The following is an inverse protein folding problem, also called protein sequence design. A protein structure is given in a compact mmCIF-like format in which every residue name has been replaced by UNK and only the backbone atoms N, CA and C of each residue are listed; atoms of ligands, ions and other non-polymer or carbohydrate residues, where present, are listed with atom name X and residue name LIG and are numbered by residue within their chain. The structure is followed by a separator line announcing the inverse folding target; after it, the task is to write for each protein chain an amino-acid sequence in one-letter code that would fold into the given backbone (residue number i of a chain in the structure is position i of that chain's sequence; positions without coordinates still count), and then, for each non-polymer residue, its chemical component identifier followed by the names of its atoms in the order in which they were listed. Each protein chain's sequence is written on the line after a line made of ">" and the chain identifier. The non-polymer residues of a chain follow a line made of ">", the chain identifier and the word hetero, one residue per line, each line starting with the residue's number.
data_IF_832891804910
#
_entry.id   IF_832891804910
#
_cell.length_a   1.000
_cell.length_b   1.000
_cell.length_c   1.000
_cell.angle_alpha   90.00
_cell.angle_beta   90.00
_cell.angle_gamma   90.00
#
_symmetry.space_group_name_H-M   'P 1'
#
loop_
_entity.id
_entity.type
_entity.pdbx_description
1 polymer ?
#
# COMPACT_ATOMS: atom_id res chain seq x y z
N UNK A 1 2.76 17.39 -7.45
CA UNK A 1 2.27 16.43 -8.15
C UNK A 1 3.70 15.96 -8.59
N UNK A 2 3.76 14.27 -8.92
CA UNK A 2 5.12 14.38 -9.56
C UNK A 2 4.05 13.03 -10.46
N UNK A 3 5.01 12.88 -11.39
CA UNK A 3 4.57 11.63 -12.49
C UNK A 3 4.34 10.16 -11.92
N UNK A 4 5.19 9.66 -10.87
CA UNK A 4 5.34 8.92 -10.12
C UNK A 4 4.29 8.68 -9.19
N UNK A 5 3.17 10.10 -8.65
CA UNK A 5 2.29 10.13 -7.38
C UNK A 5 0.38 9.80 -8.21
N UNK A 6 0.85 9.92 -9.86
CA UNK A 6 -0.50 9.52 -10.33
C UNK A 6 -0.48 8.45 -10.77
N UNK A 7 0.67 7.82 -11.06
CA UNK A 7 0.65 6.06 -11.58
C UNK A 7 0.45 5.48 -10.01
N UNK A 8 0.97 5.71 -9.01
CA UNK A 8 0.71 5.41 -8.08
C UNK A 8 -1.19 5.28 -7.66
N UNK A 9 -1.47 6.34 -7.83
CA UNK A 9 -2.73 6.68 -6.92
C UNK A 9 -3.87 5.81 -8.54
N UNK A 10 -3.50 6.01 -9.51
CA UNK A 10 -4.08 4.81 -10.34
C UNK A 10 -3.80 3.57 -10.41
N UNK A 11 -2.97 3.09 -9.91
CA UNK A 11 -2.50 1.20 -9.44
C UNK A 11 -3.32 1.28 -8.09
N UNK A 12 -3.44 2.00 -6.96
CA UNK A 12 -4.42 2.00 -6.22
C UNK A 12 -5.76 2.23 -6.37
N UNK A 13 -6.07 2.69 -7.32
CA UNK A 13 -7.63 2.70 -7.41
C UNK A 13 -7.86 1.56 -8.17
N UNK A 14 -6.86 1.13 -9.12
CA UNK A 14 -7.63 -0.76 -9.93
C UNK A 14 -7.57 -1.47 -8.82
N UNK A 15 -6.58 -1.82 -7.57
CA UNK A 15 -7.07 -2.32 -6.81
C UNK A 15 -7.97 -2.41 -5.86
N UNK A 16 -8.39 -1.26 -5.70
CA UNK A 16 -9.71 -0.84 -5.17
C UNK A 16 -10.97 -1.59 -5.87
N UNK A 17 -10.96 -0.72 -7.28
CA UNK A 17 -11.95 -1.42 -8.44
C UNK A 17 -11.73 -3.30 -8.21
N UNK A 18 -11.20 -3.62 -8.78
CA UNK A 18 -10.64 -5.17 -8.22
C UNK A 18 -11.17 -5.74 -7.48
N UNK A 19 -11.28 -5.37 -6.31
CA UNK A 19 -11.60 -5.54 -4.94
C UNK A 19 -12.93 -5.12 -4.93
N UNK A 20 -13.31 -4.24 -5.30
CA UNK A 20 -14.87 -4.22 -5.08
C UNK A 20 -15.54 -4.95 -6.48
N UNK A 21 -14.97 -5.17 -7.55
CA UNK A 21 -15.35 -6.24 -8.23
C UNK A 21 -15.72 -7.85 -7.92
N UNK A 22 -14.39 -7.86 -6.93
CA UNK A 22 -15.18 -9.27 -6.03
C UNK A 22 -16.42 -9.38 -5.31
N UNK A 23 -16.76 -8.12 -4.86
CA UNK A 23 -17.88 -8.17 -3.68
C UNK A 23 -19.17 -8.45 -4.44
N UNK A 24 -19.21 -7.96 -6.19
CA UNK A 24 -20.21 -8.55 -6.72
C UNK A 24 -20.09 -9.73 -7.67
N UNK A 25 -18.94 -9.97 -7.80
CA UNK A 25 -18.93 -11.45 -8.50
C UNK A 25 -18.53 -12.62 -7.83
N UNK A 26 -18.93 -12.22 -6.26
CA UNK A 26 -18.38 -13.28 -5.28
C UNK A 26 -19.70 -14.35 -4.74
N UNK A 27 -20.09 -15.24 -5.44
CA UNK A 27 -21.11 -16.02 -5.46
C UNK A 27 -20.66 -17.11 -4.71
N UNK A 28 -21.72 -17.01 -3.18
CA UNK A 28 -21.66 -18.35 -2.36
C UNK A 28 -21.03 -17.90 -1.29
N UNK A 29 -21.50 -17.77 -0.34
CA UNK A 29 -20.27 -17.69 1.32
C UNK A 29 -18.90 -18.60 1.05
N UNK A 30 -19.15 -20.23 0.63
CA UNK A 30 -18.45 -20.70 1.21
C UNK A 30 -16.77 -20.83 0.49
N UNK A 31 -16.78 -19.72 -0.71
CA UNK A 31 -15.05 -19.33 -0.82
C UNK A 31 -14.33 -18.16 -0.37
N UNK A 32 -13.51 -17.93 -0.52
CA UNK A 32 -12.52 -17.16 0.45
C UNK A 32 -12.22 -15.54 -0.91
N UNK A 33 -12.08 -14.49 -0.79
CA UNK A 33 -12.18 -13.74 0.70
C UNK A 33 -13.81 -13.70 0.78
N UNK A 34 -14.28 -13.03 1.80
CA UNK A 34 -15.19 -12.49 2.45
C UNK A 34 -15.78 -11.42 1.39
N UNK A 35 -17.42 -11.21 1.38
CA UNK A 35 -17.44 -9.79 0.43
C UNK A 35 -17.21 -8.74 1.57
N UNK A 36 -17.22 -8.76 2.90
CA UNK A 36 -16.57 -7.48 3.83
C UNK A 36 -15.04 -7.76 3.92
N UNK A 37 -14.30 -8.42 3.61
CA UNK A 37 -13.17 -8.30 3.20
C UNK A 37 -12.63 -8.12 1.98
N UNK A 38 -13.12 -8.31 0.96
CA UNK A 38 -13.00 -7.57 -0.01
C UNK A 38 -13.78 -5.96 -0.41
N UNK A 39 -15.01 -5.55 0.46
CA UNK A 39 -15.49 -4.10 0.64
C UNK A 39 -14.20 -3.46 1.14
N UNK A 40 -13.84 -3.61 2.22
CA UNK A 40 -13.29 -3.15 3.13
C UNK A 40 -11.43 -2.69 2.64
N UNK A 41 -11.24 -3.42 2.15
CA UNK A 41 -10.14 -2.95 1.21
C UNK A 41 -10.11 -2.45 -0.66
N UNK A 42 -11.71 -2.13 -0.87
CA UNK A 42 -12.00 -1.81 -1.63
C UNK A 42 -12.04 0.15 -1.42
N UNK A 43 -13.05 -0.08 0.18
CA UNK A 43 -12.71 1.14 0.34
C UNK A 43 -11.35 2.10 0.95
N UNK A 44 -10.82 0.96 1.67
CA UNK A 44 -8.91 1.19 2.14
C UNK A 44 -8.08 2.18 0.63
N UNK A 45 -8.35 0.78 -0.18
CA UNK A 45 -7.49 1.38 -1.53
C UNK A 45 -7.74 2.94 -2.68
N UNK A 46 -9.14 3.34 -2.56
CA UNK A 46 -9.82 4.00 -3.03
C UNK A 46 -9.60 5.37 -2.58
N UNK A 47 -9.69 5.44 -0.86
CA UNK A 47 -9.14 6.20 0.12
C UNK A 47 -7.68 6.45 -0.32
N UNK A 48 -6.58 5.40 -0.05
CA UNK A 48 -5.38 5.84 -0.62
C UNK A 48 -5.42 6.37 -1.56
N UNK A 49 -5.96 5.35 -2.91
CA UNK A 49 -5.74 6.76 -4.08
C UNK A 49 -6.33 7.63 -4.13
N UNK A 50 -7.45 8.35 -3.44
CA UNK A 50 -7.31 10.25 -3.55
C UNK A 50 -6.54 10.65 -2.50
N UNK A 51 -6.18 9.91 -1.19
CA UNK A 51 -5.09 10.41 -0.41
C UNK A 51 -3.92 10.63 -1.56
N UNK A 52 -3.23 9.88 -2.02
CA UNK A 52 -1.84 9.78 -3.09
C UNK A 52 -2.14 11.06 -4.23
N UNK A 53 -3.21 11.08 -4.65
CA UNK A 53 -3.83 11.84 -5.57
C UNK A 53 -3.36 13.82 -4.89
N UNK A 54 -4.01 13.41 -4.02
CA UNK A 54 -4.57 15.12 -3.17
C UNK A 54 -3.03 15.16 -2.04
N UNK A 55 -2.50 14.02 -1.88
CA UNK A 55 -1.73 14.33 -0.56
C UNK A 55 -1.95 14.48 0.75
N UNK A 56 -3.59 14.00 1.50
CA UNK A 56 -4.39 14.36 2.17
C UNK A 56 -3.85 14.34 3.58
N UNK A 57 -3.16 13.56 3.77
CA UNK A 57 -2.14 12.88 5.19
C UNK A 57 -0.96 14.41 5.34
N UNK A 58 -0.49 14.86 4.19
CA UNK A 58 0.35 15.68 4.79
C UNK A 58 -0.37 17.13 4.41
N UNK A 59 -1.80 16.78 4.27
CA UNK A 59 -2.33 18.27 4.79
C UNK A 59 -3.26 18.83 6.11
N UNK A 60 -3.06 17.20 6.55
CA UNK A 60 -3.83 17.04 8.18
C UNK A 60 -3.58 17.66 9.11
N UNK A 61 -2.51 18.05 9.09
CA UNK A 61 -2.42 19.48 10.22
C UNK A 61 -2.69 20.66 9.83
N UNK A 62 -2.81 20.92 8.76
CA UNK A 62 -3.63 22.41 8.42
C UNK A 62 -5.09 22.16 8.57
N UNK A 63 -5.83 21.14 8.45
CA UNK A 63 -7.13 20.80 8.99
C UNK A 63 -7.53 20.28 10.83
N UNK A 64 -6.56 19.63 10.56
CA UNK A 64 -6.31 19.62 12.55
C UNK A 64 -5.13 19.97 13.52
N UNK A 65 -5.24 21.29 13.86
CA UNK A 65 -3.65 21.51 14.59
C UNK A 65 -3.30 21.07 15.56
N UNK A 66 -4.43 20.37 16.45
CA UNK A 66 -3.91 19.19 17.49
C UNK A 66 -3.16 18.06 17.16
N UNK A 67 -3.11 17.94 16.02
CA UNK A 67 -2.33 16.32 15.08
C UNK A 67 -1.16 17.40 14.21
N UNK A 68 -0.21 16.58 15.38
CA UNK A 68 1.15 16.78 14.49
C UNK A 68 1.14 16.41 13.17
N UNK A 69 2.30 17.05 12.70
CA UNK A 69 2.62 17.17 10.89
C UNK A 69 2.79 15.12 10.78
N UNK A 70 3.32 14.36 11.81
CA UNK A 70 3.70 12.63 11.93
C UNK A 70 2.74 11.66 12.31
N UNK A 71 1.24 12.13 12.98
CA UNK A 71 0.75 11.10 13.32
C UNK A 71 0.13 10.74 12.68
N UNK A 72 -0.28 11.20 11.37
CA UNK A 72 -0.97 10.47 10.18
C UNK A 72 -0.33 9.09 10.03
N UNK A 73 1.31 9.05 10.46
CA UNK A 73 2.21 7.43 9.81
C UNK A 73 1.61 6.53 11.52
N UNK A 74 0.88 6.94 12.36
CA UNK A 74 0.66 6.46 13.45
C UNK A 74 -1.04 5.78 12.89
N UNK A 75 -1.74 6.75 12.85
CA UNK A 75 -2.76 6.32 12.71
C UNK A 75 -3.11 5.13 11.02
N UNK A 76 -2.09 5.31 9.77
CA UNK A 76 -1.89 4.30 9.13
C UNK A 76 -1.63 3.07 9.36
N UNK A 77 -0.61 2.97 10.48
CA UNK A 77 -0.20 1.86 11.10
C UNK A 77 -1.20 1.03 11.42
N UNK A 78 -2.27 1.65 12.51
CA UNK A 78 -3.39 1.21 13.62
C UNK A 78 -3.85 0.83 12.75
N UNK A 79 -4.34 1.54 11.62
CA UNK A 79 -5.91 0.85 10.14
C UNK A 79 -4.92 -0.40 9.48
N UNK A 80 -3.98 -0.52 9.37
CA UNK A 80 -3.27 -1.74 8.96
C UNK A 80 -3.07 -3.01 9.69
N UNK A 81 -2.91 -2.86 11.36
CA UNK A 81 -2.33 -3.75 12.05
C UNK A 81 -3.88 -4.16 12.69
N UNK A 82 -5.08 -3.06 12.86
CA UNK A 82 -6.48 -3.66 13.10
C UNK A 82 -6.86 -4.06 11.56
N UNK A 83 -7.42 -3.55 10.67
CA UNK A 83 -7.49 -4.41 9.46
C UNK A 83 -6.68 -6.16 9.18
N UNK A 84 -5.44 -6.50 10.08
CA UNK A 84 -4.90 -7.29 9.61
C UNK A 84 -5.23 -8.56 11.13
N UNK A 85 -5.61 -7.72 12.01
CA UNK A 85 -6.52 -8.68 13.02
C UNK A 85 -7.83 -8.98 12.59
N UNK A 86 -8.71 -8.12 12.38
CA UNK A 86 -9.93 -8.40 12.08
C UNK A 86 -10.11 -9.42 10.82
N UNK A 87 -9.52 -9.55 10.32
CA UNK A 87 -9.26 -10.52 9.23
C UNK A 87 -8.60 -11.43 9.12
N UNK A 88 -7.84 -11.88 9.57
CA UNK A 88 -7.15 -12.86 10.07
C UNK A 88 -7.11 -14.07 9.26
N UNK A 89 -8.12 -14.54 9.75
CA UNK A 89 -9.08 -15.58 9.15
C UNK A 89 -9.10 -15.88 7.51
N UNK A 90 -9.40 -14.56 7.04
CA UNK A 90 -9.27 -14.32 5.61
C UNK A 90 -8.06 -14.23 4.60
N UNK A 91 -6.86 -13.79 5.13
CA UNK A 91 -5.82 -13.89 5.32
C UNK A 91 -5.16 -15.45 5.41
N UNK A 92 -5.67 -16.31 6.50
CA UNK A 92 -4.91 -17.87 6.60
C UNK A 92 -5.90 -18.33 5.30
N UNK A 93 -7.29 -18.15 5.17
CA UNK A 93 -7.92 -18.96 4.28
C UNK A 93 -7.64 -18.59 2.52
N UNK A 94 -7.32 -17.42 2.06
CA UNK A 94 -6.65 -16.78 0.80
C UNK A 94 -4.84 -17.66 0.89
N UNK A 95 -4.29 -17.97 1.54
CA UNK A 95 -3.05 -18.63 1.73
C UNK A 95 -3.57 -19.77 1.65
N UNK A 96 -4.12 -20.46 2.51
CA UNK A 96 -4.38 -21.63 1.66
C UNK A 96 -4.41 -21.99 0.20
N UNK A 97 -5.72 -21.30 -0.09
CA UNK A 97 -5.86 -21.60 -1.33
C UNK A 97 -5.38 -21.13 -2.56
N UNK A 98 -4.58 -19.95 -2.52
CA UNK A 98 -4.12 -19.23 -3.17
C UNK A 98 -2.72 -18.46 -2.86
N UNK A 99 -1.74 -19.33 -2.37
CA UNK A 99 -0.43 -18.66 -1.75
C UNK A 99 0.08 -18.04 -2.65
N UNK A 100 0.71 -18.26 -3.97
CA UNK A 100 1.50 -17.86 -4.92
C UNK A 100 0.63 -16.25 -4.68
N UNK A 101 -0.81 -15.63 -4.96
CA UNK A 101 -1.00 -14.71 -5.44
C UNK A 101 -1.15 -13.57 -3.96
N UNK A 102 -1.42 -14.74 -2.76
CA UNK A 102 -1.22 -13.71 -1.47
C UNK A 102 0.95 -13.64 -1.39
N UNK A 103 1.75 -14.48 -1.71
CA UNK A 103 3.56 -14.65 -1.99
C UNK A 103 3.16 -12.84 -2.08
N UNK A 104 2.84 -12.63 -3.69
CA UNK A 104 3.22 -11.51 -4.22
C UNK A 104 2.79 -9.91 -3.37
N UNK A 105 1.31 -10.41 -2.95
CA UNK A 105 0.82 -9.00 -2.44
C UNK A 105 1.73 -8.76 -1.27
N UNK A 106 2.17 -10.14 -0.41
CA UNK A 106 2.92 -9.82 0.75
C UNK A 106 3.88 -9.04 0.84
N UNK A 107 5.01 -9.63 -0.58
CA UNK A 107 6.20 -8.79 -0.91
C UNK A 107 5.81 -7.52 -1.53
N UNK A 108 4.90 -7.27 -1.97
CA UNK A 108 4.16 -5.98 -2.46
C UNK A 108 4.49 -5.04 -1.60
N UNK A 109 3.34 -5.66 -0.34
CA UNK A 109 3.29 -4.89 0.59
C UNK A 109 4.66 -4.83 1.68
N UNK A 110 5.70 -5.61 1.59
CA UNK A 110 6.54 -5.75 2.02
C UNK A 110 7.63 -4.24 1.82
N UNK A 111 7.59 -4.14 0.50
CA UNK A 111 8.76 -3.30 -0.27
C UNK A 111 7.80 -2.14 -0.02
N UNK A 112 6.20 -1.99 0.27
CA UNK A 112 5.79 -0.45 0.14
C UNK A 112 5.80 0.46 1.43
N UNK A 113 6.12 -1.18 2.64
CA UNK A 113 5.96 -0.16 4.22
C UNK A 113 7.18 0.12 3.86
N UNK A 114 8.30 -1.12 4.10
CA UNK A 114 9.64 -0.45 4.71
C UNK A 114 10.24 0.68 3.29
N UNK A 115 10.08 0.42 2.35
CA UNK A 115 10.84 1.30 0.67
C UNK A 115 9.88 3.00 0.95
N UNK A 116 8.37 2.84 1.83
CA UNK A 116 7.91 4.49 1.99
C UNK A 116 8.37 4.41 3.51
N UNK A 117 7.42 3.73 4.28
CA UNK A 117 7.88 4.35 6.08
C UNK A 117 8.81 3.94 6.24
N UNK A 118 9.32 3.29 6.17
CA UNK A 118 11.09 2.83 6.58
C UNK A 118 11.95 3.79 6.37
N UNK A 119 12.05 4.39 5.24
CA UNK A 119 13.27 5.31 5.00
C UNK A 119 12.85 6.58 5.45
N UNK A 120 11.41 6.84 5.91
CA UNK A 120 11.10 8.32 6.42
C UNK A 120 11.27 8.46 7.91
N UNK A 121 11.44 7.08 8.47
CA UNK A 121 11.65 6.35 9.62
C UNK A 121 13.46 6.77 9.65
N UNK A 122 14.36 6.23 8.78
CA UNK A 122 15.60 6.19 9.05
C UNK A 122 16.22 7.99 8.89
N UNK A 123 15.42 8.54 8.24
CA UNK A 123 15.78 9.87 7.79
C UNK A 123 15.82 10.72 9.38
N UNK A 124 15.14 10.45 10.26
CA UNK A 124 15.18 11.28 10.84
C UNK A 124 16.44 10.48 12.13
N UNK A 125 15.81 9.20 12.25
CA UNK A 125 17.29 8.84 13.54
C UNK A 125 18.65 8.55 13.00
N UNK A 126 18.72 8.81 11.90
CA UNK A 126 19.98 8.45 11.36
C UNK A 126 20.91 9.31 9.87
N UNK A 127 20.16 9.94 9.38
CA UNK A 127 20.27 11.06 9.04
C UNK A 127 20.74 12.21 9.15
N UNK A 128 19.58 12.70 9.89
CA UNK A 128 19.52 14.12 10.73
C UNK A 128 21.24 13.77 11.54
N UNK A 129 21.62 13.05 12.33
CA UNK A 129 22.92 12.64 12.87
C UNK A 129 23.94 12.62 12.06
N UNK A 130 24.18 11.81 10.88
CA UNK A 130 25.30 11.69 10.07
C UNK A 130 24.82 13.78 8.88
N UNK A 131 24.05 13.70 8.70
CA UNK A 131 24.10 14.93 7.85
C UNK A 131 24.27 16.14 8.81
N UNK A 132 24.20 16.30 10.03
CA UNK A 132 24.60 17.14 10.74
C UNK A 132 25.82 17.13 10.91
N UNK A 133 26.47 15.85 11.17
CA UNK A 133 28.23 16.24 11.14
C UNK A 133 28.60 16.57 9.87
N UNK A 134 28.16 16.38 8.54
CA UNK A 134 28.80 16.74 6.87
C UNK A 134 28.24 18.07 6.77
N UNK A 135 27.21 18.77 7.34
CA UNK A 135 26.85 20.11 6.86
C UNK A 135 27.75 21.59 6.69
N UNK A 136 29.26 21.09 7.44
CA UNK A 136 29.99 21.81 7.26
C UNK A 136 30.93 22.09 5.68
N UNK A 137 30.50 21.42 5.09
CA UNK A 137 31.64 21.08 3.47
C UNK A 137 30.60 21.03 2.49
N UNK A 138 29.25 21.15 2.12
CA UNK A 138 28.35 21.04 0.79
C UNK A 138 26.99 21.12 0.62
N UNK A 139 26.22 22.00 0.44
CA UNK A 139 25.14 22.27 0.04
C UNK A 139 24.38 20.84 -0.87
N UNK A 140 25.53 20.82 -2.06
CA UNK A 140 24.74 19.96 -3.48
C UNK A 140 24.89 18.62 -2.50
N UNK A 141 26.10 18.11 -1.38
CA UNK A 141 25.57 16.34 -1.10
C UNK A 141 24.38 16.35 -0.47
N UNK A 142 24.23 16.96 0.34
CA UNK A 142 22.72 17.03 1.22
C UNK A 142 21.72 16.79 0.37
N UNK A 143 21.37 17.93 -0.62
CA UNK A 143 20.35 17.97 -1.85
C UNK A 143 20.27 16.30 -2.92
N UNK A 144 21.63 16.20 -2.89
CA UNK A 144 21.65 14.78 -3.87
C UNK A 144 21.31 13.31 -2.73
N UNK A 145 21.53 13.57 -2.01
CA UNK A 145 21.08 12.57 -1.00
C UNK A 145 19.62 12.65 -0.63
N UNK A 146 18.70 13.54 -0.22
CA UNK A 146 17.79 13.73 -0.30
C UNK A 146 16.74 13.15 -1.24
N UNK A 147 17.39 13.99 -2.85
CA UNK A 147 16.86 13.80 -3.83
C UNK A 147 16.88 12.06 -3.97
N UNK A 148 18.19 10.99 -3.74
CA UNK A 148 18.03 10.19 -3.86
C UNK A 148 17.11 9.08 -3.10
N UNK A 149 17.33 9.36 -1.83
CA UNK A 149 16.17 8.91 -0.84
C UNK A 149 14.77 8.79 -1.23
N UNK A 150 13.76 10.25 -1.63
CA UNK A 150 12.82 9.82 -2.69
C UNK A 150 12.69 9.52 -3.68
N UNK A 151 13.82 9.35 -4.57
CA UNK A 151 13.59 8.49 -5.51
C UNK A 151 13.27 6.94 -5.04
N UNK A 152 14.10 6.45 -4.20
CA UNK A 152 14.13 5.41 -4.06
C UNK A 152 12.94 5.05 -3.27
N UNK A 153 12.22 5.95 -2.09
CA UNK A 153 10.71 5.72 -1.55
C UNK A 153 9.88 5.28 -2.53
N UNK A 154 9.33 6.35 -3.69
CA UNK A 154 8.46 6.25 -4.60
C UNK A 154 8.88 5.60 -5.59
N UNK A 155 10.23 5.15 -5.73
CA UNK A 155 10.55 3.55 -6.59
C UNK A 155 9.75 2.26 -5.72
N UNK A 156 10.36 2.44 -4.42
CA UNK A 156 9.86 0.96 -4.14
C UNK A 156 8.55 1.23 -3.54
N UNK A 157 7.88 2.59 -3.45
CA UNK A 157 6.33 2.50 -3.02
C UNK A 157 5.35 1.91 -4.66
N UNK A 158 6.05 1.82 -5.63
CA UNK A 158 5.62 1.78 -6.92
C UNK A 158 5.66 0.32 -7.34
N UNK A 159 6.85 0.17 -6.66
CA UNK A 159 6.68 -1.31 -7.38
C UNK A 159 6.00 -2.48 -6.05
N UNK A 160 6.01 -2.20 -4.75
CA UNK A 160 5.00 -2.43 -4.07
C UNK A 160 3.77 -2.56 -4.33
N UNK A 161 3.17 -1.47 -5.26
CA UNK A 161 1.49 -1.36 -5.63
C UNK A 161 1.44 -2.15 -6.64
N UNK A 162 2.75 -2.19 -7.40
CA UNK A 162 2.61 -3.13 -8.94
C UNK A 162 2.67 -4.51 -8.42
N UNK A 163 3.14 -5.13 -7.32
CA UNK A 163 3.18 -6.53 -7.10
C UNK A 163 1.98 -6.98 -6.45
N UNK A 164 1.08 -6.01 -5.19
CA UNK A 164 0.20 -5.84 -5.29
C UNK A 164 -0.85 -6.39 -5.99
N UNK A 165 -1.29 -5.14 -7.10
CA UNK A 165 -1.69 -5.45 -8.45
C UNK A 165 -1.77 -6.79 -9.21
N UNK A 166 -0.55 -6.72 -9.44
CA UNK A 166 -0.22 -8.45 -10.47
C UNK A 166 -0.89 -9.42 -9.75
N UNK A 167 -0.64 -9.57 -8.18
CA UNK A 167 -0.81 -10.90 -6.97
C UNK A 167 -2.01 -11.10 -6.84
N UNK A 168 -3.28 -9.46 -7.09
CA UNK A 168 -4.55 -9.72 -7.40
C UNK A 168 -5.66 -9.85 -8.49
N UNK A 169 -4.80 -9.44 -9.92
CA UNK A 169 -5.00 -9.98 -11.03
C UNK A 169 -4.44 -11.63 -11.14
N UNK A 170 -3.31 -12.13 -10.84
CA UNK A 170 -3.44 -13.48 -10.59
C UNK A 170 -4.38 -14.50 -9.76
N UNK A 171 -4.35 -13.87 -8.72
CA UNK A 171 -6.04 -14.28 -7.78
C UNK A 171 -7.38 -14.47 -8.79
N UNK A 172 -7.04 -13.31 -9.15
CA UNK A 172 -8.67 -13.23 -10.34
C UNK A 172 -9.07 -14.09 -11.39
N UNK A 173 -7.66 -14.15 -11.82
CA UNK A 173 -7.46 -15.06 -13.50
C UNK A 173 -7.62 -16.51 -12.70
N UNK A 174 -7.11 -16.83 -11.38
CA UNK A 174 -6.94 -18.47 -11.33
C UNK A 174 -8.28 -19.03 -10.64
N UNK A 175 -9.11 -17.57 -10.60
CA UNK A 175 -10.78 -17.79 -9.74
C UNK A 175 -11.32 -18.12 -10.94
N UNK A 176 -11.44 -17.44 -11.84
CA UNK A 176 -11.85 -17.39 -13.24
C UNK A 176 -11.76 -18.32 -13.87
N UNK A 177 -10.76 -19.35 -14.15
CA UNK A 177 -10.55 -20.54 -15.24
C UNK A 177 -11.40 -21.83 -13.56
N UNK A 178 -11.03 -21.89 -12.38
CA UNK A 178 -11.77 -22.22 -11.38
C UNK A 178 -13.62 -22.38 -11.89
N UNK A 179 -14.15 -21.20 -12.19
CA UNK A 179 -15.56 -21.07 -12.25
C UNK A 179 -15.90 -21.57 -13.41
N UNK A 180 -14.94 -21.65 -14.62
CA UNK A 180 -15.55 -21.71 -16.17
C UNK A 180 -15.33 -23.52 -15.94
N UNK A 181 -14.76 -24.36 -15.37
CA UNK A 181 -14.58 -25.78 -15.39
C UNK A 181 -15.45 -26.31 -14.20
N UNK A 182 -16.37 -25.57 -13.46
CA UNK A 182 -17.29 -25.45 -12.50
C UNK A 182 -18.47 -25.87 -13.64
N UNK A 183 -18.59 -24.95 -14.55
CA UNK A 183 -20.05 -24.72 -15.35
C UNK A 183 -20.09 -25.57 -17.00
N UNK A 184 -19.11 -26.74 -16.85
CA UNK A 184 -19.32 -27.69 -18.08
C UNK A 184 -19.60 -28.87 -17.33
#
# INVERSE_FOLDING_TARGET
>A
MTIPSWLQALQLFLIGLLSLWLVFTGGHSSQPPTKIFALTFAVLFFYASVDELFKLHLQLHTLLPEIGHRDWQGIYLAIGVTTSILFCRDFIDLWRFHPKSILMMLLGISIFVFGGFGLEIFKDELLASIVGLLVEQGNLITLLVEKLRVAVEEFSEMLGESLILYGLCLFLAKRWDKKALSSQ
#
